data_IF_921121068132
#
_entry.id   IF_921121068132
#
_cell.length_a   1.000
_cell.length_b   1.000
_cell.length_c   1.000
_cell.angle_alpha   90.00
_cell.angle_beta   90.00
_cell.angle_gamma   90.00
#
_symmetry.space_group_name_H-M   'P 1'
#
loop_
_entity.id
_entity.type
_entity.pdbx_description
1 polymer ?
#
# COMPACT_ATOMS: atom_id res chain seq x y z
N UNK A 1 -19.41 -24.37 53.62
CA UNK A 1 -19.16 -25.53 52.57
C UNK A 1 -18.44 -24.93 50.98
N UNK A 2 -17.36 -24.87 50.90
CA UNK A 2 -16.56 -23.41 49.84
C UNK A 2 -16.87 -24.81 48.34
N UNK A 3 -17.80 -23.62 47.36
CA UNK A 3 -17.60 -24.26 45.98
C UNK A 3 -16.77 -24.31 45.32
N UNK A 4 -15.45 -25.85 45.49
CA UNK A 4 -14.89 -25.45 44.61
C UNK A 4 -15.11 -25.39 42.83
N UNK A 5 -15.52 -24.32 42.36
CA UNK A 5 -15.43 -24.50 41.36
C UNK A 5 -14.15 -25.08 39.81
N UNK A 6 -14.52 -26.08 39.52
CA UNK A 6 -13.33 -26.60 38.66
C UNK A 6 -13.43 -25.31 37.40
N UNK A 7 -12.00 -24.65 37.50
CA UNK A 7 -11.26 -23.76 36.80
C UNK A 7 -10.72 -24.93 35.75
N UNK A 8 -11.26 -25.66 35.01
CA UNK A 8 -10.51 -26.83 34.21
C UNK A 8 -10.84 -26.06 33.07
N UNK A 9 -10.85 -24.73 32.61
CA UNK A 9 -11.04 -24.30 31.26
C UNK A 9 -9.39 -24.38 30.57
N UNK A 10 -9.24 -24.59 29.21
CA UNK A 10 -8.80 -25.21 28.68
C UNK A 10 -7.13 -24.60 28.55
N UNK A 11 -6.47 -25.58 29.11
CA UNK A 11 -5.31 -25.63 28.53
C UNK A 11 -4.40 -25.40 27.29
N UNK A 12 -5.46 -26.40 26.40
CA UNK A 12 -4.71 -26.73 25.22
C UNK A 12 -5.42 -25.43 24.46
N UNK A 13 -6.06 -24.76 24.54
CA UNK A 13 -6.24 -23.18 24.15
C UNK A 13 -5.28 -22.07 24.33
N UNK A 14 -4.40 -22.09 25.60
CA UNK A 14 -3.98 -21.56 26.55
C UNK A 14 -2.11 -22.01 25.50
N UNK A 15 -1.74 -23.12 25.13
CA UNK A 15 -0.41 -23.68 24.39
C UNK A 15 -1.04 -22.77 23.36
N UNK A 16 -2.07 -22.82 22.15
CA UNK A 16 -2.66 -22.76 20.90
C UNK A 16 -1.91 -21.02 20.52
N UNK A 17 -2.19 -20.47 21.70
CA UNK A 17 -2.42 -18.79 21.61
C UNK A 17 -0.75 -18.14 21.74
N UNK A 18 -0.30 -19.29 23.05
CA UNK A 18 1.52 -18.72 22.98
C UNK A 18 2.02 -19.32 21.59
N UNK A 19 1.92 -20.33 21.14
CA UNK A 19 2.45 -20.71 19.91
C UNK A 19 2.35 -19.66 18.56
N UNK A 20 0.51 -19.17 18.63
CA UNK A 20 0.64 -18.27 17.62
C UNK A 20 1.08 -17.28 18.18
N UNK A 21 1.47 -16.41 19.05
CA UNK A 21 2.31 -15.36 19.33
C UNK A 21 3.41 -15.31 19.30
N UNK A 22 4.38 -16.50 19.56
CA UNK A 22 5.69 -16.76 18.70
C UNK A 22 6.11 -16.09 17.50
N UNK A 23 4.72 -17.08 16.68
CA UNK A 23 4.59 -16.84 15.34
C UNK A 23 4.49 -15.62 14.79
N UNK A 24 3.78 -15.23 15.32
CA UNK A 24 3.65 -13.66 14.92
C UNK A 24 4.58 -12.77 15.19
N UNK A 25 5.66 -12.96 16.65
CA UNK A 25 6.62 -12.27 16.81
C UNK A 25 7.73 -12.07 15.83
N UNK A 26 7.67 -13.48 15.30
CA UNK A 26 8.93 -13.97 14.48
C UNK A 26 8.28 -13.23 13.10
N UNK A 27 7.60 -13.29 12.58
CA UNK A 27 7.00 -12.26 11.35
C UNK A 27 7.30 -11.32 11.11
N UNK A 28 6.36 -10.13 12.41
CA UNK A 28 6.68 -9.13 12.32
C UNK A 28 8.34 -8.89 12.54
N UNK A 29 8.96 -9.26 13.01
CA UNK A 29 10.45 -9.09 13.21
C UNK A 29 11.02 -9.48 11.99
N UNK A 30 10.93 -10.46 10.97
CA UNK A 30 11.16 -10.48 9.89
C UNK A 30 10.93 -9.20 8.97
N UNK A 31 9.63 -8.87 9.10
CA UNK A 31 9.35 -7.66 8.14
C UNK A 31 9.55 -6.39 8.35
N UNK A 32 9.71 -6.00 9.51
CA UNK A 32 10.85 -4.99 10.33
C UNK A 32 11.82 -5.22 9.33
N UNK A 33 12.77 -6.25 9.55
CA UNK A 33 14.50 -6.45 9.00
C UNK A 33 14.26 -5.94 7.50
N UNK A 34 13.53 -7.30 7.18
CA UNK A 34 13.25 -6.71 5.34
C UNK A 34 12.83 -5.26 5.26
N UNK A 35 11.85 -4.40 5.74
CA UNK A 35 12.05 -2.56 6.05
C UNK A 35 12.82 -2.33 6.17
N UNK A 36 13.66 -2.41 7.24
CA UNK A 36 15.18 -1.97 6.90
C UNK A 36 15.77 -2.08 5.55
N UNK A 37 16.14 -2.86 4.93
CA UNK A 37 17.18 -3.48 4.27
C UNK A 37 16.30 -3.07 2.32
N UNK A 38 14.86 -3.12 2.63
CA UNK A 38 13.92 -2.54 1.01
C UNK A 38 13.89 -1.21 1.40
N UNK A 39 13.42 -0.60 2.66
CA UNK A 39 12.56 0.47 2.88
C UNK A 39 10.97 0.31 2.95
N UNK A 40 10.66 -0.41 2.23
CA UNK A 40 8.88 -0.59 2.33
C UNK A 40 8.71 -2.75 1.93
N UNK A 41 8.33 -3.13 2.77
CA UNK A 41 7.83 -4.38 2.98
C UNK A 41 6.07 -4.95 3.10
N UNK A 42 5.50 -3.68 3.48
CA UNK A 42 3.71 -4.06 3.77
C UNK A 42 3.12 -2.91 2.91
N UNK A 43 1.88 -3.33 2.69
CA UNK A 43 0.82 -2.56 2.30
C UNK A 43 0.90 -2.12 0.78
N UNK A 44 0.18 -1.60 0.03
CA UNK A 44 0.20 -1.27 -1.17
C UNK A 44 0.79 -0.75 -1.72
N UNK A 45 2.02 -1.42 -3.33
CA UNK A 45 3.04 -0.94 -4.03
C UNK A 45 2.99 0.92 -4.21
N UNK A 46 3.46 1.83 -4.45
CA UNK A 46 3.45 2.77 -4.96
C UNK A 46 2.72 2.77 -6.66
N UNK A 47 2.03 4.06 -7.30
CA UNK A 47 1.81 4.06 -8.41
C UNK A 47 3.34 3.76 -9.25
N UNK A 48 3.16 2.74 -10.34
CA UNK A 48 4.79 3.19 -11.39
C UNK A 48 5.68 1.28 -10.63
N UNK A 49 4.92 0.91 -10.52
CA UNK A 49 5.50 -0.29 -9.80
C UNK A 49 5.41 -1.33 -10.94
N UNK A 50 4.31 -1.26 -12.04
CA UNK A 50 3.84 -2.58 -12.80
C UNK A 50 4.24 -1.20 -14.09
N UNK A 51 4.79 -2.28 -14.91
CA UNK A 51 5.60 -2.02 -15.93
C UNK A 51 3.87 -0.84 -16.94
N UNK A 52 3.28 -1.32 -17.07
CA UNK A 52 1.70 -1.03 -17.80
C UNK A 52 1.23 1.30 -16.46
N UNK A 53 2.12 0.51 -15.55
CA UNK A 53 1.70 2.23 -14.99
C UNK A 53 3.10 2.74 -14.58
N UNK A 54 3.77 2.30 -15.45
CA UNK A 54 4.90 3.00 -16.10
C UNK A 54 4.91 4.57 -17.03
N UNK A 55 4.60 3.64 -18.22
CA UNK A 55 4.04 4.50 -18.99
C UNK A 55 3.11 5.43 -19.20
N UNK A 56 2.15 5.36 -18.59
CA UNK A 56 1.03 6.69 -17.89
C UNK A 56 1.90 7.14 -17.07
N UNK A 57 2.82 7.06 -16.08
CA UNK A 57 3.60 7.71 -15.59
C UNK A 57 4.35 8.80 -15.96
N UNK A 58 4.79 8.04 -17.29
CA UNK A 58 6.03 8.92 -18.45
C UNK A 58 5.34 9.70 -18.72
N UNK A 59 3.97 9.53 -19.39
CA UNK A 59 2.76 10.83 -20.22
C UNK A 59 2.88 11.67 -18.82
N UNK A 60 2.06 11.37 -17.75
CA UNK A 60 2.05 11.78 -16.80
C UNK A 60 3.21 13.15 -16.45
N UNK A 61 4.15 12.86 -17.07
CA UNK A 61 5.29 13.76 -16.51
C UNK A 61 5.85 14.88 -17.64
N UNK A 62 5.45 13.99 -19.05
CA UNK A 62 5.68 14.89 -20.38
C UNK A 62 4.52 16.36 -20.09
N UNK A 63 3.39 15.57 -19.67
CA UNK A 63 2.02 16.68 -19.71
C UNK A 63 2.60 17.96 -18.78
N UNK A 64 3.56 17.48 -17.54
CA UNK A 64 3.66 18.13 -16.68
C UNK A 64 4.69 19.13 -16.85
N UNK A 65 6.01 18.47 -17.63
CA UNK A 65 6.86 19.26 -18.20
C UNK A 65 6.10 20.37 -19.40
N UNK A 66 5.48 20.27 -20.15
CA UNK A 66 4.49 20.80 -21.05
C UNK A 66 3.94 21.68 -20.46
N UNK A 67 3.95 22.42 -18.88
CA UNK A 67 3.26 23.33 -18.13
C UNK A 67 1.66 23.28 -17.67
N UNK A 68 1.18 21.93 -18.34
CA UNK A 68 -0.34 21.62 -17.83
C UNK A 68 -0.20 21.73 -16.02
N UNK A 69 -1.94 21.71 -15.79
CA UNK A 69 -2.14 22.12 -14.66
C UNK A 69 -2.46 20.57 -14.22
N UNK A 70 -2.83 20.17 -12.90
CA UNK A 70 -2.67 18.98 -12.38
C UNK A 70 -4.33 18.33 -12.64
N UNK A 71 -4.64 19.15 -12.41
CA UNK A 71 -6.63 19.12 -12.82
C UNK A 71 -6.77 18.58 -14.72
N UNK A 72 -6.45 19.42 -15.40
CA UNK A 72 -6.50 19.31 -16.60
C UNK A 72 -5.47 17.92 -17.06
N UNK A 73 -4.18 17.44 -16.49
CA UNK A 73 -3.93 16.08 -17.13
C UNK A 73 -5.08 15.53 -16.62
N UNK A 74 -5.86 15.27 -15.51
CA UNK A 74 -6.41 14.42 -14.83
C UNK A 74 -7.55 14.07 -15.57
N UNK A 75 -8.31 15.25 -16.13
CA UNK A 75 -9.19 15.68 -17.40
C UNK A 75 -8.95 15.15 -18.76
N UNK A 76 -7.34 15.38 -19.52
CA UNK A 76 -7.36 14.53 -19.96
C UNK A 76 -6.94 12.78 -20.34
N UNK A 77 -6.74 12.46 -19.38
CA UNK A 77 -6.52 11.10 -19.19
C UNK A 77 -8.14 10.36 -18.94
N UNK A 78 -9.13 10.79 -18.13
CA UNK A 78 -10.34 10.42 -18.71
C UNK A 78 -10.77 10.41 -19.56
N UNK A 79 -10.16 11.36 -20.85
CA UNK A 79 -11.15 11.63 -22.11
C UNK A 79 -10.79 10.51 -22.80
N UNK A 80 -9.02 10.06 -22.54
CA UNK A 80 -8.67 9.34 -23.42
C UNK A 80 -8.84 7.59 -22.74
N UNK A 81 -9.74 8.05 -21.65
CA UNK A 81 -10.30 6.44 -21.48
C UNK A 81 -9.02 5.68 -20.71
N UNK A 82 -7.88 6.56 -19.82
CA UNK A 82 -7.08 5.60 -19.04
C UNK A 82 -7.46 5.33 -18.21
N UNK A 83 -7.71 3.59 -17.75
CA UNK A 83 -7.94 3.03 -16.59
C UNK A 83 -7.12 3.88 -15.32
N UNK A 84 -7.66 4.15 -14.28
CA UNK A 84 -7.02 4.34 -12.83
C UNK A 84 -6.85 2.44 -12.09
N UNK A 85 -5.42 2.42 -11.39
CA UNK A 85 -5.81 1.57 -10.64
C UNK A 85 -6.96 0.91 -9.96
N UNK A 86 -7.89 1.76 -9.79
CA UNK A 86 -8.77 0.82 -8.95
C UNK A 86 -10.17 1.13 -10.16
N UNK A 87 -10.89 0.00 -10.45
CA UNK A 87 -12.15 -0.29 -11.46
C UNK A 87 -12.98 0.66 -10.99
N UNK A 88 -13.93 1.18 -11.66
CA UNK A 88 -14.54 2.07 -11.78
C UNK A 88 -14.38 3.76 -11.30
N UNK A 89 -13.05 3.71 -11.24
CA UNK A 89 -12.95 5.15 -10.92
C UNK A 89 -11.76 6.34 -11.53
N UNK A 90 -12.49 7.46 -11.72
CA UNK A 90 -11.89 8.68 -13.03
C UNK A 90 -10.48 9.01 -12.08
N UNK A 91 -9.27 9.51 -12.42
CA UNK A 91 -8.46 10.68 -12.70
C UNK A 91 -9.05 11.66 -11.68
N UNK A 92 -8.46 12.49 -11.23
CA UNK A 92 -7.85 13.24 -10.09
C UNK A 92 -6.80 14.12 -9.90
N UNK A 93 -7.02 15.16 -9.84
CA UNK A 93 -6.04 15.79 -9.73
C UNK A 93 -4.95 16.35 -8.59
N UNK A 94 -5.66 15.82 -7.48
CA UNK A 94 -5.04 15.82 -6.36
C UNK A 94 -4.24 14.13 -6.21
N UNK A 95 -4.79 13.15 -6.88
CA UNK A 95 -3.76 11.84 -6.94
C UNK A 95 -2.74 12.10 -7.90
N UNK A 96 -2.79 12.72 -9.16
CA UNK A 96 -2.01 13.18 -9.85
C UNK A 96 -0.62 14.23 -9.21
N UNK A 97 -0.84 14.90 -8.57
CA UNK A 97 -0.24 16.00 -7.88
C UNK A 97 0.65 14.75 -6.67
N UNK A 98 -0.47 14.16 -6.30
CA UNK A 98 0.86 13.56 -5.16
C UNK A 98 1.66 12.20 -5.75
N UNK A 99 0.86 11.85 -6.62
CA UNK A 99 2.16 10.70 -7.51
C UNK A 99 3.37 11.58 -8.18
N UNK A 100 3.14 12.77 -8.97
CA UNK A 100 4.72 13.23 -9.48
C UNK A 100 5.52 13.93 -8.38
N UNK A 101 4.58 14.71 -7.34
CA UNK A 101 5.34 14.85 -6.05
C UNK A 101 6.03 13.86 -5.32
N UNK A 102 5.98 12.65 -5.67
CA UNK A 102 6.77 11.65 -5.06
C UNK A 102 7.62 11.43 -5.70
N UNK A 103 7.79 10.80 -7.07
CA UNK A 103 8.58 10.76 -8.27
C UNK A 103 9.87 12.10 -7.87
N UNK A 104 9.21 12.85 -7.62
CA UNK A 104 10.54 14.44 -7.42
C UNK A 104 11.51 14.29 -6.44
N UNK A 105 10.59 13.24 -5.32
CA UNK A 105 11.60 13.44 -3.88
C UNK A 105 12.35 12.19 -3.90
N UNK A 106 12.24 11.61 -5.03
CA UNK A 106 12.92 9.82 -5.12
C UNK A 106 13.81 10.51 -6.45
N UNK A 107 14.16 11.49 -6.74
CA UNK A 107 15.13 12.26 -7.44
C UNK A 107 16.18 12.72 -7.03
#
# INVERSE_FOLDING_TARGET
MIRTGSCSGNFKVLFAQCEKANIVLKLRGARQRMKGRTGRCEGRKPYGATEGEQAILARMKELRAAGMAYDRIAATFNCDGVPTRTPGKRWHGFAVNRILKREELHT
#
